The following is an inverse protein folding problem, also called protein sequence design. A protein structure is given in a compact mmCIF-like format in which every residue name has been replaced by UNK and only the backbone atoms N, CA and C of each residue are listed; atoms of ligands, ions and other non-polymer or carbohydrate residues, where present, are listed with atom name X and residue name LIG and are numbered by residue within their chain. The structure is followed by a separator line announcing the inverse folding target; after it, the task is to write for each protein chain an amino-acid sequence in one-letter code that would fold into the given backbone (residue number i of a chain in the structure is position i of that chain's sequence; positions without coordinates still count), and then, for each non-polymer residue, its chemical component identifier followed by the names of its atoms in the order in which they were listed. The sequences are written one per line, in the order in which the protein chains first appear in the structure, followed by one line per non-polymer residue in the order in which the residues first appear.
data_IF_084242437207
#
_entry.id   IF_084242437207
#
_cell.length_a   1.000
_cell.length_b   1.000
_cell.length_c   1.000
_cell.angle_alpha   90.00
_cell.angle_beta   90.00
_cell.angle_gamma   90.00
#
_symmetry.space_group_name_H-M   'P 1'
#
loop_
_entity.id
_entity.type
_entity.pdbx_description
1 polymer ?
#
# COMPACT_ATOMS: atom_id res chain seq x y z
N UNK A 1 7.12 31.42 -28.66
CA UNK A 1 5.95 30.57 -29.82
C UNK A 1 5.63 29.66 -29.58
N UNK A 2 4.60 28.98 -29.30
CA UNK A 2 4.22 28.14 -28.76
C UNK A 2 4.02 26.53 -29.30
N UNK A 3 4.82 25.68 -29.25
CA UNK A 3 4.36 24.41 -29.84
C UNK A 3 3.42 23.46 -29.11
N UNK A 4 2.08 23.69 -28.93
CA UNK A 4 1.16 23.12 -28.54
C UNK A 4 1.45 21.35 -29.41
N UNK A 5 1.41 20.32 -28.91
CA UNK A 5 2.11 18.87 -28.76
C UNK A 5 0.23 18.68 -28.83
N UNK A 6 -0.24 17.84 -29.76
CA UNK A 6 -1.38 17.34 -30.35
C UNK A 6 -1.82 16.15 -29.73
N UNK A 7 -2.69 16.01 -28.63
CA UNK A 7 -2.35 14.57 -27.68
C UNK A 7 -3.86 13.70 -28.68
N UNK A 8 -3.42 13.42 -29.67
CA UNK A 8 -5.10 12.41 -29.77
C UNK A 8 -4.40 10.59 -29.68
N UNK A 9 -5.39 10.43 -28.63
CA UNK A 9 -6.25 9.02 -28.43
C UNK A 9 -4.97 8.01 -27.64
N UNK A 10 -5.82 8.32 -26.26
CA UNK A 10 -5.64 6.93 -25.42
C UNK A 10 -5.84 7.35 -23.64
N UNK A 11 -6.50 7.12 -23.16
CA UNK A 11 -7.13 7.79 -22.16
C UNK A 11 -5.77 7.29 -20.77
N UNK A 12 -4.71 8.35 -20.68
CA UNK A 12 -4.12 8.69 -19.75
C UNK A 12 -4.24 9.69 -18.72
N UNK A 13 -4.74 9.99 -17.90
CA UNK A 13 -4.18 11.13 -17.12
C UNK A 13 -3.16 12.42 -17.93
N UNK A 14 -3.31 13.21 -17.97
CA UNK A 14 -1.90 13.96 -18.88
C UNK A 14 -1.79 14.99 -17.72
N UNK A 15 -1.02 14.46 -16.89
CA UNK A 15 -0.29 15.70 -16.70
C UNK A 15 0.97 16.22 -17.13
N UNK A 16 0.62 17.58 -17.65
CA UNK A 16 1.90 18.55 -18.31
C UNK A 16 2.83 18.49 -17.44
N UNK A 17 3.61 18.57 -17.58
CA UNK A 17 5.00 18.53 -17.08
C UNK A 17 5.41 20.03 -17.55
N UNK A 18 5.14 21.14 -16.75
CA UNK A 18 5.90 22.37 -17.37
C UNK A 18 7.43 22.23 -16.90
N UNK A 19 8.12 22.15 -18.04
CA UNK A 19 9.21 22.05 -18.00
C UNK A 19 9.61 23.48 -18.09
N UNK A 20 10.32 24.45 -17.38
CA UNK A 20 10.93 25.27 -17.70
C UNK A 20 12.18 25.23 -18.35
N UNK A 21 11.67 25.44 -19.81
CA UNK A 21 12.76 25.98 -20.50
C UNK A 21 13.21 27.49 -20.52
N UNK A 22 14.25 27.56 -20.17
CA UNK A 22 15.73 28.27 -20.47
C UNK A 22 15.70 29.55 -20.07
N UNK A 23 16.42 29.65 -18.64
CA UNK A 23 17.55 30.96 -18.94
C UNK A 23 18.26 30.64 -16.90
N UNK A 24 19.76 31.23 -17.55
CA UNK A 24 20.68 31.01 -16.63
C UNK A 24 20.33 31.43 -15.51
N UNK A 25 20.12 30.25 -14.06
CA UNK A 25 20.27 31.18 -13.24
C UNK A 25 21.57 30.45 -12.74
N UNK A 26 22.77 31.67 -12.69
CA UNK A 26 23.98 31.68 -12.17
C UNK A 26 23.41 31.89 -10.81
N UNK A 27 23.29 31.15 -9.75
CA UNK A 27 23.74 31.01 -8.33
C UNK A 27 24.53 30.31 -8.27
N UNK A 28 25.76 30.60 -6.81
CA UNK A 28 27.42 30.22 -7.10
C UNK A 28 26.88 29.43 -6.32
N UNK A 29 27.51 28.10 -6.46
CA UNK A 29 27.88 27.07 -5.79
C UNK A 29 28.60 27.20 -4.28
N UNK A 30 27.62 26.62 -3.49
CA UNK A 30 28.33 25.37 -2.03
C UNK A 30 29.24 24.15 -2.18
N UNK A 31 30.08 24.23 -2.64
CA UNK A 31 30.26 22.56 -2.65
C UNK A 31 29.56 21.54 -2.04
N UNK A 32 28.89 20.03 -2.94
CA UNK A 32 28.86 18.87 -2.51
C UNK A 32 27.58 18.64 -3.64
N UNK A 33 28.08 17.41 -4.33
CA UNK A 33 26.99 16.87 -5.19
C UNK A 33 26.09 16.27 -4.18
N UNK A 34 24.87 16.88 -3.94
CA UNK A 34 23.88 16.10 -3.64
C UNK A 34 23.52 15.68 -4.76
N UNK A 35 23.67 14.30 -5.04
CA UNK A 35 23.60 13.84 -6.36
C UNK A 35 21.75 13.13 -5.68
N UNK A 36 20.58 13.28 -6.34
CA UNK A 36 19.77 13.62 -6.62
C UNK A 36 19.41 11.70 -6.84
N UNK A 37 20.17 10.85 -5.57
CA UNK A 37 19.33 9.26 -6.16
C UNK A 37 18.14 9.19 -6.17
N UNK A 38 17.69 8.99 -7.78
CA UNK A 38 16.28 8.74 -7.75
C UNK A 38 16.22 7.48 -7.01
N UNK A 39 15.46 7.12 -6.20
CA UNK A 39 15.11 5.85 -5.47
C UNK A 39 14.13 5.05 -6.42
N UNK A 40 14.75 4.04 -6.93
CA UNK A 40 13.74 3.44 -7.87
C UNK A 40 12.97 2.44 -7.02
N UNK A 41 11.77 2.39 -7.03
CA UNK A 41 10.62 1.93 -6.60
C UNK A 41 10.44 0.56 -6.72
N UNK A 42 10.87 -0.02 -7.86
CA UNK A 42 11.04 -1.58 -8.83
C UNK A 42 11.59 -2.57 -7.72
N UNK A 43 12.05 -2.33 -6.46
CA UNK A 43 13.17 -3.07 -5.69
C UNK A 43 12.61 -3.37 -4.10
N UNK A 44 11.77 -1.96 -3.85
CA UNK A 44 11.13 -1.79 -3.09
C UNK A 44 9.66 -2.02 -2.72
N UNK A 45 9.40 -2.61 -0.95
CA UNK A 45 8.05 -2.95 -0.30
C UNK A 45 7.24 -1.66 -0.37
N UNK A 46 6.54 -0.62 -1.36
CA UNK A 46 5.53 0.16 -1.43
C UNK A 46 4.56 0.14 -1.22
N UNK A 47 4.05 1.16 0.38
CA UNK A 47 2.58 0.82 0.88
C UNK A 47 2.34 2.00 1.09
N UNK A 48 1.17 2.57 0.55
CA UNK A 48 0.32 3.79 0.46
C UNK A 48 -0.47 3.79 1.59
N UNK A 49 -0.66 4.88 2.13
CA UNK A 49 -1.67 4.81 3.37
C UNK A 49 -2.25 6.05 3.15
N UNK A 50 -3.44 6.08 3.47
CA UNK A 50 -4.62 7.30 3.80
C UNK A 50 -3.76 8.53 4.86
N UNK A 51 -3.91 9.49 4.51
CA UNK A 51 -3.88 10.25 6.29
C UNK A 51 -4.62 10.23 6.75
N UNK A 52 -6.09 9.69 7.39
CA UNK A 52 -6.93 9.19 8.50
C UNK A 52 -6.34 7.81 8.36
N UNK A 53 -5.63 6.50 8.25
CA UNK A 53 -5.71 5.78 8.59
C UNK A 53 -4.22 5.96 9.68
N UNK A 54 -3.31 7.07 8.71
CA UNK A 54 -2.21 7.18 10.00
C UNK A 54 -2.40 7.79 10.76
N UNK A 55 -3.19 9.52 10.87
CA UNK A 55 -3.04 10.21 11.44
C UNK A 55 -5.28 9.62 12.02
N UNK A 56 -5.44 9.97 13.60
CA UNK A 56 -6.33 10.45 13.97
C UNK A 56 -7.15 11.78 13.52
N UNK A 57 -8.02 11.70 12.56
CA UNK A 57 -8.67 13.05 12.13
C UNK A 57 -10.25 12.92 11.90
N UNK A 58 -10.88 12.04 12.94
CA UNK A 58 -11.90 12.24 13.56
C UNK A 58 -12.84 13.45 13.28
N UNK A 59 -11.83 14.46 14.49
CA UNK A 59 -12.45 15.87 14.32
C UNK A 59 -12.65 16.89 13.18
N UNK A 60 -11.63 17.15 12.41
CA UNK A 60 -11.12 16.96 11.31
C UNK A 60 -12.55 16.41 10.05
N UNK A 61 -12.86 15.69 10.09
CA UNK A 61 -14.14 14.69 9.50
C UNK A 61 -15.05 15.29 9.92
N UNK A 62 -15.73 15.79 11.37
CA UNK A 62 -17.06 16.27 11.65
C UNK A 62 -17.01 17.42 11.79
N UNK A 63 -15.79 18.60 11.24
CA UNK A 63 -15.87 19.90 11.04
C UNK A 63 -16.57 19.52 9.49
N UNK A 64 -15.82 18.70 8.75
CA UNK A 64 -16.48 18.83 7.21
C UNK A 64 -17.45 18.19 7.12
N UNK A 65 -18.06 17.65 7.75
CA UNK A 65 -19.29 16.69 7.68
C UNK A 65 -20.66 17.87 8.08
N UNK A 66 -20.16 18.41 9.57
CA UNK A 66 -21.21 19.29 9.40
C UNK A 66 -21.05 21.05 9.20
N UNK A 67 -20.05 21.46 8.47
CA UNK A 67 -19.47 22.54 8.20
C UNK A 67 -19.03 22.96 6.84
N UNK A 68 -18.68 21.64 6.35
CA UNK A 68 -18.51 22.41 5.15
C UNK A 68 -17.08 22.25 4.91
N UNK A 69 -16.49 22.10 3.12
CA UNK A 69 -15.52 22.41 2.77
C UNK A 69 -14.74 23.35 3.37
N UNK A 70 -15.07 25.00 3.30
CA UNK A 70 -14.65 26.60 3.70
C UNK A 70 -14.23 26.33 5.01
N UNK A 71 -15.39 25.71 5.99
CA UNK A 71 -14.82 25.83 7.30
C UNK A 71 -13.61 24.67 7.50
N UNK A 72 -13.84 23.43 6.70
CA UNK A 72 -12.35 22.46 6.83
C UNK A 72 -11.22 22.93 6.97
N UNK A 73 -11.40 23.99 5.56
CA UNK A 73 -9.97 25.03 5.27
C UNK A 73 -9.36 25.55 6.41
N UNK A 74 -10.61 26.27 6.76
CA UNK A 74 -10.38 27.63 8.42
C UNK A 74 -9.52 26.66 8.94
N UNK A 75 -10.09 25.80 9.46
CA UNK A 75 -10.19 24.66 10.47
C UNK A 75 -8.35 24.03 10.56
N UNK A 76 -8.57 23.93 9.34
CA UNK A 76 -6.81 23.02 9.27
C UNK A 76 -5.41 24.25 9.22
N UNK A 77 -5.99 25.25 8.36
CA UNK A 77 -4.84 26.55 8.81
C UNK A 77 -5.43 26.79 9.87
N UNK A 78 -5.76 27.22 10.91
CA UNK A 78 -5.75 27.76 12.31
C UNK A 78 -5.14 27.12 13.12
N UNK A 79 -4.98 25.32 12.66
CA UNK A 79 -4.79 24.53 13.61
C UNK A 79 -3.18 23.61 13.05
N UNK A 80 -2.43 24.42 11.98
CA UNK A 80 -1.24 23.74 11.65
C UNK A 80 -0.16 23.15 11.86
N UNK A 81 -0.04 24.14 13.14
CA UNK A 81 1.29 23.20 14.50
C UNK A 81 0.29 22.69 15.36
N UNK A 82 -0.85 22.54 14.99
CA UNK A 82 -1.57 21.59 16.25
C UNK A 82 -1.07 20.13 16.17
N UNK A 83 -0.23 19.15 16.55
CA UNK A 83 0.04 17.82 15.94
C UNK A 83 -1.45 16.88 15.98
N UNK A 84 -1.03 16.53 14.87
CA UNK A 84 -2.30 14.96 14.98
C UNK A 84 -1.60 13.97 15.53
N UNK A 85 -2.76 13.43 16.38
CA UNK A 85 -2.45 12.23 17.19
C UNK A 85 -2.10 10.78 15.89
N UNK A 86 -1.27 9.69 16.66
CA UNK A 86 -1.72 8.69 15.88
C UNK A 86 -2.89 7.87 15.76
N UNK A 87 -3.11 7.27 13.98
CA UNK A 87 -4.20 6.45 13.86
C UNK A 87 -4.11 5.22 13.90
N UNK A 88 -4.81 4.33 13.70
CA UNK A 88 -5.19 2.80 13.15
C UNK A 88 -3.66 2.14 12.99
N UNK A 89 -3.29 2.84 11.78
CA UNK A 89 -2.19 2.30 10.83
C UNK A 89 -0.69 2.87 11.44
N UNK A 90 -0.60 3.71 12.13
CA UNK A 90 0.67 4.60 12.68
C UNK A 90 1.56 3.61 13.09
N UNK A 91 1.53 2.68 14.52
CA UNK A 91 2.36 1.65 14.69
C UNK A 91 2.83 0.23 13.46
N UNK A 92 1.83 0.45 13.20
CA UNK A 92 2.34 -0.62 11.39
C UNK A 92 3.33 0.13 10.34
N UNK A 93 2.95 1.29 10.58
CA UNK A 93 4.03 2.27 9.07
C UNK A 93 5.13 2.25 10.10
N UNK A 94 5.00 2.57 11.41
CA UNK A 94 6.86 2.35 12.02
C UNK A 94 7.54 1.19 11.65
N UNK A 95 6.67 0.39 12.19
CA UNK A 95 7.33 -1.20 11.96
C UNK A 95 7.29 -1.47 10.51
N UNK A 96 6.88 -0.86 9.20
CA UNK A 96 7.36 -0.73 8.06
C UNK A 96 8.63 0.18 7.82
N UNK A 97 8.61 1.14 8.37
CA UNK A 97 9.82 1.81 8.18
C UNK A 97 11.03 1.91 8.63
N UNK A 98 10.33 0.52 10.00
CA UNK A 98 11.88 -0.15 10.63
C UNK A 98 12.49 -1.18 9.71
N UNK A 99 11.67 -1.48 9.09
CA UNK A 99 12.60 -2.45 7.76
C UNK A 99 14.11 -1.73 7.42
N UNK A 100 13.87 -0.58 7.30
CA UNK A 100 14.71 -0.06 6.70
C UNK A 100 16.10 0.19 7.58
N UNK A 101 17.75 -0.58 7.13
CA UNK A 101 18.50 -0.01 8.32
C UNK A 101 19.20 1.21 8.57
N UNK A 102 19.63 1.83 8.71
CA UNK A 102 19.99 3.38 8.92
C UNK A 102 21.61 3.43 7.93
N UNK A 103 22.38 2.12 8.11
CA UNK A 103 23.36 2.13 6.97
C UNK A 103 23.17 1.09 5.94
N UNK A 104 21.94 0.58 5.23
CA UNK A 104 21.68 -0.76 4.57
C UNK A 104 20.67 -0.42 3.19
N UNK A 105 20.53 -0.77 2.80
CA UNK A 105 19.87 -0.91 1.02
C UNK A 105 18.27 -0.34 2.19
N UNK A 106 17.33 0.43 1.37
CA UNK A 106 16.04 0.95 1.65
C UNK A 106 15.43 -0.25 1.09
N UNK A 107 14.39 -0.91 2.00
CA UNK A 107 14.03 -2.06 1.59
C UNK A 107 12.31 -1.69 1.89
N UNK A 108 12.02 -0.59 2.08
CA UNK A 108 10.99 0.01 2.36
C UNK A 108 10.53 1.29 2.06
N UNK A 109 9.24 1.53 1.26
CA UNK A 109 8.90 2.83 1.04
C UNK A 109 7.00 3.22 1.66
N UNK A 110 7.14 4.29 2.43
CA UNK A 110 5.85 4.45 3.07
C UNK A 110 5.45 5.86 2.02
N UNK A 111 4.26 5.65 1.27
CA UNK A 111 3.62 7.06 0.63
C UNK A 111 2.21 7.54 1.25
N UNK A 112 2.49 8.65 1.74
CA UNK A 112 0.83 9.38 1.72
C UNK A 112 0.03 9.21 0.60
N UNK A 113 -1.16 8.95 0.90
CA UNK A 113 -2.19 8.69 -0.50
C UNK A 113 -3.70 9.51 0.00
N UNK A 114 -3.52 10.89 -0.13
CA UNK A 114 -4.87 11.89 0.99
C UNK A 114 -5.76 11.79 -0.44
N UNK A 115 -6.72 11.96 -0.49
CA UNK A 115 -7.68 13.33 -1.02
C UNK A 115 -7.66 14.54 -0.59
N UNK A 116 -7.32 14.80 0.17
CA UNK A 116 -6.50 16.40 0.55
C UNK A 116 -6.49 17.31 -0.22
N UNK A 117 -6.92 18.62 -0.39
CA UNK A 117 -5.75 19.71 -0.98
C UNK A 117 -4.48 19.93 -0.76
N UNK A 118 -3.77 20.46 -1.69
CA UNK A 118 -1.99 20.90 -0.63
C UNK A 118 -2.29 21.64 0.30
N UNK A 119 -2.91 22.47 0.25
CA UNK A 119 -3.63 23.55 1.49
C UNK A 119 -4.17 23.10 2.75
N UNK A 120 -4.27 21.58 2.70
CA UNK A 120 -4.43 21.09 3.86
C UNK A 120 -4.34 20.41 4.69
N UNK A 121 -2.79 20.24 3.90
CA UNK A 121 -2.26 19.57 4.25
C UNK A 121 -0.88 19.21 5.32
N UNK A 122 -0.85 20.45 5.51
CA UNK A 122 0.48 21.52 6.12
C UNK A 122 0.74 20.38 7.44
N UNK A 123 -0.56 20.35 8.33
CA UNK A 123 -0.58 19.84 9.55
C UNK A 123 0.36 18.03 9.49
N UNK A 124 -0.62 17.63 8.61
CA UNK A 124 -0.13 16.51 8.21
C UNK A 124 1.95 16.12 8.02
N UNK A 125 2.10 16.53 7.25
CA UNK A 125 3.35 17.09 7.47
C UNK A 125 4.15 17.54 8.55
N UNK A 126 3.78 18.32 9.31
CA UNK A 126 4.26 18.78 10.28
C UNK A 126 4.21 17.54 11.53
N UNK A 127 3.21 16.55 11.43
CA UNK A 127 3.02 15.23 12.48
C UNK A 127 3.77 14.81 12.03
N UNK A 128 4.12 14.03 10.54
CA UNK A 128 5.11 12.86 10.08
C UNK A 128 6.64 13.67 10.80
N UNK A 129 6.75 15.24 10.23
CA UNK A 129 8.25 15.29 11.24
C UNK A 129 8.89 15.29 12.56
N UNK A 130 7.26 16.09 12.99
CA UNK A 130 7.12 15.49 14.34
C UNK A 130 8.03 14.10 15.57
N UNK A 131 6.89 13.30 14.41
CA UNK A 131 6.87 11.90 14.70
C UNK A 131 8.09 11.19 14.41
N UNK A 132 9.03 11.75 13.32
CA UNK A 132 9.78 11.68 12.45
C UNK A 132 10.21 10.52 11.88
N UNK A 133 9.26 10.34 10.97
CA UNK A 133 8.51 9.17 10.46
C UNK A 133 9.30 9.31 9.27
N UNK A 134 10.20 8.34 8.25
CA UNK A 134 11.16 8.50 7.04
C UNK A 134 9.52 8.43 5.73
N UNK A 135 9.29 9.91 5.85
CA UNK A 135 7.78 9.42 4.31
C UNK A 135 8.29 10.40 3.59
N UNK A 136 8.84 10.83 3.04
CA UNK A 136 9.00 11.36 1.77
C UNK A 136 8.55 12.01 0.59
N UNK A 137 7.23 10.77 0.52
CA UNK A 137 6.25 10.81 -0.38
C UNK A 137 5.02 11.00 -0.32
N UNK A 138 4.26 11.90 -1.17
CA UNK A 138 2.49 12.01 -0.71
C UNK A 138 1.85 12.07 -2.20
N UNK A 139 0.89 11.72 -2.22
CA UNK A 139 -0.14 12.66 -3.21
C UNK A 139 -1.37 13.21 -2.40
N UNK A 140 -2.00 14.27 -3.06
CA UNK A 140 -2.67 15.20 -2.46
C UNK A 140 -3.59 15.14 -3.38
N UNK A 141 -4.70 14.98 -3.65
CA UNK A 141 -5.15 14.77 -4.78
C UNK A 141 -6.34 15.36 -4.81
N UNK A 142 -6.57 16.66 -3.53
CA UNK A 142 -7.81 17.24 -3.90
C UNK A 142 -9.16 16.65 -4.26
N UNK A 143 -9.29 15.60 -3.54
CA UNK A 143 -10.82 14.97 -3.91
C UNK A 143 -10.92 14.08 -5.14
N UNK A 144 -9.92 14.14 -5.78
CA UNK A 144 -9.42 13.01 -7.22
C UNK A 144 -9.47 11.46 -6.54
N UNK A 145 -10.10 10.59 -7.11
CA UNK A 145 -9.47 9.32 -6.93
C UNK A 145 -8.22 9.07 -7.00
N UNK A 146 -7.71 7.87 -5.77
CA UNK A 146 -6.51 7.92 -5.77
C UNK A 146 -5.52 6.44 -6.61
N UNK A 147 -6.76 5.42 -7.67
CA UNK A 147 -6.45 4.26 -8.00
C UNK A 147 -4.97 4.36 -9.03
N UNK A 148 -5.34 5.73 -9.72
CA UNK A 148 -4.00 6.25 -11.16
C UNK A 148 -3.07 6.56 -10.11
N UNK A 149 -3.09 6.91 -8.97
CA UNK A 149 -1.15 7.13 -8.83
C UNK A 149 -0.87 6.24 -7.53
N UNK A 150 -1.91 5.03 -7.49
CA UNK A 150 -1.38 3.57 -6.55
C UNK A 150 -0.43 3.32 -7.67
N UNK A 151 -1.03 2.60 -8.88
CA UNK A 151 -0.34 2.24 -9.98
C UNK A 151 1.02 3.29 -10.41
N UNK A 152 0.78 4.10 -10.16
CA UNK A 152 2.27 5.15 -10.73
C UNK A 152 3.40 5.20 -9.93
N UNK A 153 2.87 4.68 -8.64
CA UNK A 153 3.56 4.75 -7.10
C UNK A 153 4.36 3.32 -6.73
N UNK A 154 3.53 2.34 -7.72
CA UNK A 154 3.82 0.89 -7.91
C UNK A 154 3.23 0.28 -6.12
N UNK A 155 2.38 0.67 -5.46
CA UNK A 155 1.93 0.31 -3.99
C UNK A 155 2.01 -1.21 -4.31
N UNK A 156 2.39 -1.57 -3.44
CA UNK A 156 2.05 -3.09 -3.17
C UNK A 156 0.53 -3.47 -2.38
N UNK A 157 0.59 -2.33 -1.40
CA UNK A 157 -0.20 -2.37 -0.42
C UNK A 157 -0.78 -0.86 -0.19
N UNK A 158 -2.28 -0.49 -0.26
CA UNK A 158 -2.39 0.31 0.19
C UNK A 158 -3.52 0.21 1.80
N UNK A 159 -3.43 0.94 2.63
CA UNK A 159 -4.36 1.40 3.90
C UNK A 159 -5.28 2.12 3.83
N UNK A 160 -6.36 2.08 3.79
CA UNK A 160 -7.31 2.88 4.36
C UNK A 160 -8.68 2.99 5.11
N UNK A 161 -8.74 3.44 6.07
CA UNK A 161 -10.19 3.90 6.88
C UNK A 161 -11.58 3.47 5.98
N UNK A 162 -11.31 4.05 4.82
CA UNK A 162 -12.60 4.24 3.52
C UNK A 162 -12.81 3.14 2.49
N UNK A 163 -13.59 2.27 2.96
CA UNK A 163 -14.01 1.23 1.95
C UNK A 163 -13.93 1.70 0.70
N UNK A 164 -14.71 2.58 0.45
CA UNK A 164 -14.46 2.98 -1.31
C UNK A 164 -13.25 3.12 -1.87
N UNK A 165 -12.30 3.74 -1.66
CA UNK A 165 -10.85 3.61 -1.78
C UNK A 165 -10.28 2.45 -1.49
N UNK A 166 -10.51 1.68 -0.77
CA UNK A 166 -9.89 0.29 -0.71
C UNK A 166 -10.98 -0.56 -1.92
N UNK A 167 -12.12 -0.42 -2.09
CA UNK A 167 -12.58 -1.37 -2.71
C UNK A 167 -11.99 -0.67 -4.27
N UNK A 168 -12.20 0.11 -4.80
CA UNK A 168 -11.37 0.97 -6.17
C UNK A 168 -9.75 0.30 -6.47
N UNK A 169 -9.11 0.18 -5.22
CA UNK A 169 -7.86 0.23 -5.40
C UNK A 169 -7.67 -1.47 -5.38
N UNK A 170 -9.17 -2.28 -4.97
CA UNK A 170 -8.84 -3.86 -4.93
C UNK A 170 -9.60 -4.28 -6.53
N UNK A 171 -10.03 -3.11 -7.55
CA UNK A 171 -10.96 -3.22 -8.35
C UNK A 171 -10.00 -3.28 -9.53
N UNK A 172 -8.46 -1.94 -9.23
CA UNK A 172 -7.78 -2.07 -9.88
C UNK A 172 -6.04 -3.20 -9.99
N UNK A 173 -6.45 -4.10 -9.20
CA UNK A 173 -6.01 -4.95 -9.04
C UNK A 173 -4.67 -4.61 -7.63
N UNK A 174 -4.91 -4.20 -7.17
CA UNK A 174 -3.75 -3.61 -6.05
C UNK A 174 -3.99 -4.23 -4.68
N UNK A 175 -3.25 -4.88 -4.00
CA UNK A 175 -3.97 -5.40 -2.78
C UNK A 175 -4.44 -3.94 -1.71
N UNK A 176 -5.63 -4.32 -1.33
CA UNK A 176 -5.41 -3.16 -0.51
C UNK A 176 -6.21 -3.24 0.74
N UNK A 177 -6.23 -2.88 2.23
CA UNK A 177 -7.08 -3.15 3.36
C UNK A 177 -7.79 -2.28 3.86
N UNK A 178 -8.63 -2.25 4.89
CA UNK A 178 -9.40 -1.47 5.64
C UNK A 178 -8.91 -1.24 6.54
N UNK A 179 -8.09 -0.21 7.54
CA UNK A 179 -8.08 -0.41 8.92
C UNK A 179 -8.96 0.30 9.56
N UNK A 180 -9.36 -0.34 10.25
CA UNK A 180 -10.20 -0.26 11.76
C UNK A 180 -9.96 0.38 13.07
N UNK A 181 -10.57 1.24 12.98
CA UNK A 181 -10.17 1.97 14.55
C UNK A 181 -10.67 1.54 16.00
N UNK A 182 -9.03 1.31 16.28
CA UNK A 182 -9.20 0.42 17.87
C UNK A 182 -9.66 0.91 18.64
N UNK A 183 -10.70 1.31 19.30
CA UNK A 183 -11.55 1.81 20.40
C UNK A 183 -10.01 1.73 21.48
N UNK A 184 -9.22 2.97 22.05
CA UNK A 184 -8.21 3.86 22.89
C UNK A 184 -7.20 2.09 23.52
N UNK A 185 -6.34 1.65 23.01
CA UNK A 185 -5.78 0.76 23.44
C UNK A 185 -4.45 1.12 22.90
N UNK A 186 -3.58 1.87 24.02
CA UNK A 186 -2.13 2.14 23.98
C UNK A 186 -1.90 0.89 22.84
N UNK A 187 -1.64 1.14 21.46
CA UNK A 187 -1.11 -0.02 20.48
C UNK A 187 0.55 0.11 21.07
N UNK A 188 0.93 -1.10 21.23
CA UNK A 188 1.90 -1.93 22.00
C UNK A 188 3.06 -1.63 20.74
N UNK A 189 4.33 -1.00 20.85
CA UNK A 189 5.62 -1.41 19.88
C UNK A 189 4.93 -2.72 18.74
N UNK A 190 4.89 -2.54 17.45
CA UNK A 190 5.04 -3.80 16.77
C UNK A 190 6.53 -4.45 16.69
N UNK A 191 7.09 -5.40 17.18
CA UNK A 191 8.34 -5.35 16.87
C UNK A 191 8.77 -6.86 15.73
N UNK A 192 7.63 -7.20 15.26
CA UNK A 192 7.49 -8.16 14.01
C UNK A 192 6.32 -8.16 13.51
N UNK A 193 6.05 -7.46 12.26
CA UNK A 193 5.64 -7.64 11.38
C UNK A 193 4.87 -9.13 11.16
N UNK A 194 3.52 -9.41 11.98
CA UNK A 194 2.67 -10.62 11.23
C UNK A 194 1.57 -10.42 10.67
N UNK A 195 1.47 -11.07 9.58
CA UNK A 195 0.09 -11.41 8.68
C UNK A 195 -0.14 -12.48 8.06
N UNK A 196 -1.42 -12.98 8.18
CA UNK A 196 -2.40 -14.12 7.81
C UNK A 196 -2.54 -13.62 6.26
N UNK A 197 -2.76 -14.17 5.07
CA UNK A 197 -3.66 -14.34 3.98
C UNK A 197 -4.87 -15.08 4.08
N UNK A 198 -5.76 -15.00 3.76
CA UNK A 198 -6.87 -15.93 2.85
C UNK A 198 -6.31 -16.08 1.60
N UNK A 199 -6.56 -17.49 0.93
CA UNK A 199 -6.15 -17.94 -0.33
C UNK A 199 -6.92 -17.73 -1.46
N UNK A 200 -7.70 -17.70 -1.62
CA UNK A 200 -8.94 -17.57 -2.46
C UNK A 200 -9.59 -16.00 -2.55
N UNK A 201 -9.32 -15.32 -4.02
CA UNK A 201 -9.55 -13.87 -3.98
C UNK A 201 -9.13 -12.77 -3.83
N UNK A 202 -7.80 -13.44 -2.48
CA UNK A 202 -7.07 -12.45 -2.58
C UNK A 202 -5.73 -12.73 -2.58
N UNK A 203 -5.23 -14.07 -1.99
CA UNK A 203 -3.32 -14.57 -3.17
C UNK A 203 -3.48 -14.86 -4.06
N UNK A 204 -4.43 -15.58 -4.85
CA UNK A 204 -5.15 -16.00 -5.99
C UNK A 204 -5.96 -15.55 -6.26
N UNK A 205 -6.21 -15.45 -7.88
CA UNK A 205 -7.36 -15.33 -8.21
C UNK A 205 -9.10 -15.81 -7.76
N UNK A 206 -9.87 -15.61 -8.35
CA UNK A 206 -11.41 -16.14 -7.93
C UNK A 206 -11.87 -16.97 -8.91
N UNK A 207 -10.62 -17.82 -9.74
CA UNK A 207 -10.97 -18.24 -10.82
C UNK A 207 -11.44 -19.65 -10.08
N UNK A 208 -10.80 -20.32 -8.74
CA UNK A 208 -11.36 -21.53 -8.74
C UNK A 208 -12.73 -21.16 -7.29
N UNK A 209 -12.40 -20.28 -7.07
CA UNK A 209 -13.87 -19.82 -6.54
C UNK A 209 -15.13 -19.77 -6.96
N UNK A 210 -14.51 -19.52 -8.34
CA UNK A 210 -16.17 -19.21 -9.50
C UNK A 210 -16.26 -20.29 -9.87
N UNK A 211 -15.35 -21.48 -10.28
CA UNK A 211 -16.16 -22.96 -10.61
C UNK A 211 -16.88 -23.47 -9.37
N UNK A 212 -16.41 -23.42 -8.10
CA UNK A 212 -17.05 -23.92 -6.98
C UNK A 212 -17.87 -23.60 -6.65
N UNK A 213 -18.86 -22.00 -7.01
CA UNK A 213 -20.09 -21.18 -7.13
C UNK A 213 -20.90 -21.52 -7.93
N UNK A 214 -20.06 -21.69 -9.31
CA UNK A 214 -21.08 -22.23 -10.28
C UNK A 214 -21.33 -23.54 -10.54
N UNK A 215 -20.21 -24.42 -10.05
CA UNK A 215 -20.75 -26.22 -10.45
C UNK A 215 -20.45 -27.28 -9.32
N UNK A 216 -20.11 -26.25 -7.60
CA UNK A 216 -20.13 -27.08 -6.43
C UNK A 216 -18.75 -27.39 -6.88
N UNK A 217 -19.18 -28.68 -5.29
CA UNK A 217 -17.39 -28.89 -4.59
C UNK A 217 -16.58 -30.09 -5.39
N UNK A 218 -17.49 -30.78 -6.08
CA UNK A 218 -16.49 -32.28 -7.23
C UNK A 218 -16.17 -31.78 -8.36
N UNK A 219 -16.85 -30.46 -8.77
CA UNK A 219 -16.69 -29.63 -10.04
C UNK A 219 -15.11 -29.09 -9.45
N UNK A 220 -15.30 -28.08 -8.68
CA UNK A 220 -13.86 -27.75 -8.19
C UNK A 220 -13.06 -28.62 -7.76
N UNK A 221 -13.13 -30.12 -7.20
CA UNK A 221 -12.11 -30.79 -6.54
C UNK A 221 -11.53 -31.51 -7.84
N UNK A 222 -12.24 -31.58 -8.69
CA UNK A 222 -11.81 -32.17 -10.02
C UNK A 222 -10.99 -31.37 -10.83
N UNK A 223 -11.65 -30.17 -10.79
CA UNK A 223 -10.33 -29.07 -11.71
C UNK A 223 -9.27 -28.74 -11.29
N UNK A 224 -8.92 -28.90 -9.08
CA UNK A 224 -7.75 -28.41 -8.80
C UNK A 224 -6.79 -29.44 -9.12
N UNK A 225 -7.75 -31.03 -9.26
CA UNK A 225 -7.15 -32.21 -8.83
C UNK A 225 -6.02 -31.77 -10.34
N UNK A 226 -6.96 -31.86 -11.70
CA UNK A 226 -6.32 -32.06 -13.40
C UNK A 226 -5.56 -30.83 -13.24
N UNK A 227 -5.63 -29.86 -12.45
CA UNK A 227 -4.25 -28.44 -13.02
C UNK A 227 -3.08 -28.44 -11.99
N UNK A 228 -3.56 -29.65 -11.06
CA UNK A 228 -2.09 -29.27 -9.67
C UNK A 228 -0.76 -28.74 -10.14
N UNK A 229 -0.46 -29.34 -11.41
CA UNK A 229 0.96 -28.75 -11.46
C UNK A 229 0.95 -27.44 -12.06
N UNK A 230 -0.18 -27.07 -12.71
CA UNK A 230 -0.50 -25.60 -13.12
C UNK A 230 -0.50 -24.92 -12.27
N UNK A 231 0.44 -23.38 -11.72
CA UNK A 231 0.58 -22.36 -10.95
C UNK A 231 -0.96 -22.15 -10.75
N UNK A 232 -1.56 -20.76 -9.51
CA UNK A 232 -3.01 -20.28 -9.57
C UNK A 232 -2.30 -18.81 -9.81
N UNK A 233 -3.27 -18.57 -10.78
CA UNK A 233 -2.66 -17.35 -11.20
C UNK A 233 -2.74 -16.28 -9.85
N UNK A 234 -2.43 -15.08 -10.09
CA UNK A 234 -2.25 -14.05 -8.95
C UNK A 234 -3.37 -13.11 -8.37
N UNK A 235 -3.52 -13.00 -7.65
CA UNK A 235 -4.92 -12.01 -6.62
C UNK A 235 -3.92 -10.81 -6.16
N UNK A 236 -4.58 -9.71 -5.97
CA UNK A 236 -4.42 -8.74 -5.26
C UNK A 236 -3.36 -8.44 -4.50
N UNK A 237 -3.20 -9.00 -3.33
CA UNK A 237 -2.38 -9.20 -2.71
C UNK A 237 -0.52 -10.58 -3.65
N UNK A 238 -0.66 -10.61 -4.11
CA UNK A 238 -0.25 -11.35 -4.71
C UNK A 238 1.84 -10.60 -4.70
N UNK A 239 1.46 -9.72 -5.24
CA UNK A 239 2.83 -8.56 -5.02
C UNK A 239 3.40 -8.44 -4.32
N UNK A 240 2.33 -7.63 -2.99
CA UNK A 240 2.75 -7.85 -1.17
C UNK A 240 3.45 -8.95 -0.96
N UNK A 241 2.85 -10.00 -1.06
CA UNK A 241 3.48 -11.39 -0.58
C UNK A 241 4.97 -11.13 -1.01
N UNK A 242 4.85 -11.02 -2.29
CA UNK A 242 6.38 -11.53 -3.22
C UNK A 242 7.35 -10.31 -2.20
N UNK A 243 6.98 -9.20 -2.73
CA UNK A 243 7.70 -8.12 -1.71
C UNK A 243 7.94 -8.26 -0.50
N UNK A 244 7.36 -8.65 0.43
CA UNK A 244 7.67 -9.61 1.80
C UNK A 244 8.54 -10.34 2.06
N UNK A 245 8.41 -11.66 1.20
CA UNK A 245 8.82 -12.39 0.80
C UNK A 245 11.16 -12.63 0.31
N UNK A 246 10.77 -11.14 -0.35
CA UNK A 246 12.11 -10.81 -0.44
C UNK A 246 12.73 -10.17 0.65
N UNK A 247 12.35 -9.63 1.57
CA UNK A 247 12.63 -9.02 2.62
C UNK A 247 13.31 -10.01 3.53
N UNK A 248 11.96 -11.19 4.13
CA UNK A 248 12.26 -12.14 4.76
C UNK A 248 13.75 -13.15 4.33
N UNK A 249 13.62 -13.18 2.84
CA UNK A 249 15.20 -13.98 2.37
C UNK A 249 16.48 -13.14 3.04
N UNK A 250 16.70 -12.25 3.25
CA UNK A 250 17.30 -11.31 3.26
C UNK A 250 17.75 -11.43 4.82
N UNK A 251 17.04 -11.90 5.99
CA UNK A 251 17.12 -12.44 7.51
C UNK A 251 18.01 -13.63 7.69
N UNK A 252 18.47 -13.66 8.31
CA UNK A 252 18.96 -14.82 9.27
C UNK A 252 17.85 -16.10 9.01
N UNK A 253 17.17 -17.13 9.58
CA UNK A 253 16.51 -17.97 10.04
C UNK A 253 16.50 -17.77 11.35
N UNK A 254 14.93 -17.56 11.73
CA UNK A 254 14.47 -17.43 12.69
C UNK A 254 14.74 -15.91 13.22
N UNK A 255 15.28 -14.38 12.53
CA UNK A 255 15.35 -13.79 12.97
C UNK A 255 14.30 -12.67 11.73
N UNK A 256 13.36 -12.85 11.27
CA UNK A 256 12.82 -12.05 9.76
C UNK A 256 12.22 -10.99 10.96
N UNK A 257 11.98 -9.55 10.32
CA UNK A 257 11.34 -8.93 11.42
C UNK A 257 9.50 -9.29 10.50
N UNK A 258 9.57 -10.11 9.67
CA UNK A 258 8.49 -10.40 9.39
C UNK A 258 7.81 -11.87 9.67
N UNK A 259 6.68 -12.35 9.91
CA UNK A 259 6.20 -13.82 9.74
C UNK A 259 4.74 -13.35 8.68
N UNK A 260 5.43 -14.55 8.06
CA UNK A 260 3.86 -14.96 7.09
C UNK A 260 2.71 -15.89 7.18
N UNK A 261 1.24 -15.88 7.34
CA UNK A 261 0.62 -17.31 7.12
C UNK A 261 -0.17 -16.87 6.18
N UNK A 262 -0.48 -18.31 5.44
CA UNK A 262 -1.55 -18.93 5.05
C UNK A 262 -3.15 -19.42 5.88
N UNK A 263 -4.11 -18.76 5.33
CA UNK A 263 -5.19 -19.52 5.91
C UNK A 263 -5.92 -19.63 4.71
N UNK A 264 -6.51 -21.20 4.61
CA UNK A 264 -7.16 -21.56 3.07
C UNK A 264 -8.39 -22.20 3.60
N UNK A 265 -9.75 -22.17 3.04
CA UNK A 265 -10.62 -23.66 3.45
C UNK A 265 -10.07 -24.69 2.48
N UNK A 266 -9.31 -24.27 1.26
CA UNK A 266 -9.03 -25.39 0.67
C UNK A 266 -8.36 -26.99 1.23
N UNK A 267 -8.87 -28.08 1.33
CA UNK A 267 -7.99 -29.08 1.49
C UNK A 267 -7.84 -29.91 0.35
N UNK A 268 -7.36 -31.36 0.92
CA UNK A 268 -7.26 -32.40 -0.30
C UNK A 268 -8.12 -32.42 -1.60
N UNK A 269 -8.27 -32.25 -2.65
CA UNK A 269 -6.46 -32.13 -3.56
C UNK A 269 -6.25 -31.29 -3.66
N UNK A 270 -7.00 -29.99 -3.53
CA UNK A 270 -6.57 -28.81 -3.96
C UNK A 270 -5.36 -27.56 -3.20
N UNK A 271 -4.72 -28.47 -1.38
CA UNK A 271 -3.77 -27.99 -1.37
C UNK A 271 -2.73 -28.34 -2.35
N UNK A 272 -2.69 -29.58 -3.10
CA UNK A 272 -1.16 -29.60 -4.05
C UNK A 272 -0.97 -28.77 -4.45
N UNK A 273 -1.61 -27.66 -5.38
CA UNK A 273 -1.81 -26.63 -6.55
C UNK A 273 -1.38 -25.33 -5.92
N UNK A 274 -1.97 -24.87 -4.52
CA UNK A 274 -1.54 -24.02 -3.96
C UNK A 274 0.20 -24.33 -3.50
N UNK A 275 0.53 -25.27 -3.04
CA UNK A 275 1.69 -25.29 -2.32
C UNK A 275 2.77 -25.19 -3.69
N UNK A 276 2.27 -25.48 -4.95
CA UNK A 276 3.11 -26.00 -5.95
C UNK A 276 3.30 -24.15 -6.57
N UNK A 277 1.79 -23.48 -6.11
CA UNK A 277 1.92 -21.76 -6.81
C UNK A 277 2.91 -21.38 -6.08
N UNK A 278 3.37 -21.70 -4.48
CA UNK A 278 3.84 -20.76 -3.70
C UNK A 278 5.56 -21.53 -4.06
N UNK A 279 5.35 -21.96 -4.32
CA UNK A 279 6.84 -22.69 -4.73
C UNK A 279 7.49 -21.83 -5.91
N UNK A 280 6.54 -22.21 -7.41
CA UNK A 280 6.62 -21.20 -8.47
C UNK A 280 6.79 -19.67 -8.13
N UNK A 281 5.97 -19.15 -7.38
CA UNK A 281 6.62 -17.78 -7.17
C UNK A 281 7.69 -17.28 -5.96
N UNK A 282 8.11 -18.71 -5.93
CA UNK A 282 9.41 -18.58 -4.81
C UNK A 282 9.06 -17.30 -3.95
N UNK A 283 7.76 -17.56 -3.02
CA UNK A 283 7.89 -16.77 -1.97
C UNK A 283 7.91 -17.41 -0.97
N UNK A 284 8.25 -16.85 0.67
CA UNK A 284 8.35 -17.47 1.45
C UNK A 284 6.78 -17.88 2.71
N UNK A 285 6.23 -18.49 3.13
CA UNK A 285 5.18 -18.64 3.96
C UNK A 285 5.59 -19.41 5.11
N UNK A 286 5.92 -18.65 6.26
CA UNK A 286 6.16 -19.46 7.76
C UNK A 286 5.09 -20.33 8.14
N UNK A 287 4.00 -20.34 8.01
CA UNK A 287 2.91 -21.25 8.46
C UNK A 287 1.57 -21.43 7.55
N UNK A 288 1.36 -22.47 7.35
CA UNK A 288 -0.35 -22.45 6.31
C UNK A 288 -0.79 -23.56 7.19
N UNK A 289 -2.19 -23.08 6.66
CA UNK A 289 -3.29 -23.92 7.93
C UNK A 289 -4.36 -24.10 6.44
N UNK A 290 -4.25 -25.20 5.89
CA UNK A 290 -5.54 -26.15 5.27
C UNK A 290 -6.87 -26.34 5.94
N UNK A 291 -7.93 -25.95 5.81
CA UNK A 291 -8.66 -26.11 7.16
C UNK A 291 -9.60 -27.25 6.11
N UNK A 292 -9.96 -27.19 4.88
CA UNK A 292 -10.73 -28.61 4.23
C UNK A 292 -12.33 -28.63 4.54
N UNK A 293 -12.63 -26.97 4.22
CA UNK A 293 -13.71 -26.81 4.54
C UNK A 293 -14.73 -27.04 3.09
#
# INVERSE_FOLDING_TARGET
MNSMVDLKAGRRPAFAFVKCAGQDCRVGQPAGELGLVSVQLDDLLVVGISSRALFDLREEDRVFREQGLEAYRRYQLDNEERLLRPGSGFELVKAILRLNHPRGRRRAEVVIMSRNSTETSLRIFNSIDHYGLDIDRAVLSGGAPLATYLHAFRVDLFLSQYEDDVATALEAGIGAAILYDRQHQPSDEIQQIRIAFDGDATLFSDESEKIFQDHGLEAFSRHEAEKARQPLSEGPFAGFLKSLSAIQRESPPGQSPIRTALVTARGRPAHERVIRTLLAWNVVIDEAFFLGG
#
